data_IF_145261225033
#
_entry.id   IF_145261225033
#
_cell.length_a   1.000
_cell.length_b   1.000
_cell.length_c   1.000
_cell.angle_alpha   90.00
_cell.angle_beta   90.00
_cell.angle_gamma   90.00
#
_symmetry.space_group_name_H-M   'P 1'
#
loop_
_entity.id
_entity.type
_entity.pdbx_description
1 polymer ?
#
# COMPACT_ATOMS: atom_id res chain seq x y z
N UNK A 1 5.83 -11.37 -2.50
CA UNK A 1 5.08 -12.77 -2.89
C UNK A 1 4.18 -11.99 -3.36
N UNK A 2 3.47 -12.77 -4.63
CA UNK A 2 2.52 -12.59 -4.86
C UNK A 2 1.28 -12.69 -3.80
N UNK A 3 -0.25 -12.24 -4.13
CA UNK A 3 -1.14 -13.54 -3.52
C UNK A 3 -1.83 -14.39 -4.33
N UNK A 4 -1.14 -15.46 -3.66
CA UNK A 4 -1.65 -16.89 -4.58
C UNK A 4 -3.35 -17.07 -4.55
N UNK A 5 -3.71 -17.56 -5.48
CA UNK A 5 -5.18 -17.56 -5.63
C UNK A 5 -6.21 -17.27 -4.78
N UNK A 6 -5.90 -18.40 -3.57
CA UNK A 6 -6.43 -18.10 -2.39
C UNK A 6 -6.54 -17.37 -1.57
N UNK A 7 -5.85 -16.54 -1.42
CA UNK A 7 -5.61 -15.40 -1.03
C UNK A 7 -6.20 -13.88 -1.32
N UNK A 8 -5.87 -13.74 -3.10
CA UNK A 8 -6.93 -13.41 -4.01
C UNK A 8 -8.02 -13.52 -4.12
N UNK A 9 -8.59 -14.54 -3.99
CA UNK A 9 -10.04 -15.31 -3.33
C UNK A 9 -10.29 -14.58 -2.54
N UNK A 10 -9.66 -14.50 -1.45
CA UNK A 10 -9.96 -14.28 -0.38
C UNK A 10 -10.61 -13.10 0.34
N UNK A 11 -9.46 -12.24 -0.62
CA UNK A 11 -10.29 -10.47 -0.77
C UNK A 11 -11.48 -10.47 -1.90
N UNK A 12 -11.77 -10.59 -2.87
CA UNK A 12 -13.05 -10.91 -3.90
C UNK A 12 -14.09 -11.17 -2.69
N UNK A 13 -13.78 -12.27 -1.71
CA UNK A 13 -14.84 -12.82 -1.05
C UNK A 13 -15.08 -11.68 -0.23
N UNK A 14 -14.00 -11.07 0.52
CA UNK A 14 -14.51 -9.98 1.15
C UNK A 14 -15.21 -8.45 0.33
N UNK A 15 -15.06 -8.28 -0.92
CA UNK A 15 -15.66 -7.32 -1.34
C UNK A 15 -16.73 -7.54 -1.90
N UNK A 16 -17.21 -9.16 -2.23
CA UNK A 16 -18.74 -9.69 -2.44
C UNK A 16 -19.86 -9.61 -1.60
N UNK A 17 -18.87 -9.76 0.26
CA UNK A 17 -19.43 -9.64 0.93
C UNK A 17 -19.92 -8.00 1.73
N UNK A 18 -19.22 -7.34 1.15
CA UNK A 18 -19.39 -6.10 1.41
C UNK A 18 -20.53 -5.06 0.66
N UNK A 19 -20.65 -5.95 -0.59
CA UNK A 19 -21.71 -5.91 -1.38
C UNK A 19 -22.82 -5.71 -1.30
N UNK A 20 -22.59 -7.20 -0.67
CA UNK A 20 -24.59 -8.20 0.06
C UNK A 20 -24.69 -7.28 0.91
N UNK A 21 -23.61 -6.96 1.77
CA UNK A 21 -24.13 -5.86 3.24
C UNK A 21 -24.62 -4.91 2.87
N UNK A 22 -24.10 -4.16 1.92
CA UNK A 22 -24.46 -2.78 1.92
C UNK A 22 -25.98 -2.96 1.42
N UNK A 23 -26.48 -4.13 -0.06
CA UNK A 23 -27.45 -4.31 -0.25
C UNK A 23 -28.46 -3.84 0.83
N UNK A 24 -28.60 -5.43 1.53
CA UNK A 24 -29.15 -5.63 2.69
C UNK A 24 -29.01 -4.12 3.65
N UNK A 25 -28.21 -3.24 3.75
CA UNK A 25 -28.54 -2.16 4.31
C UNK A 25 -29.32 -1.43 4.25
N UNK A 26 -28.93 -0.83 2.56
CA UNK A 26 -30.18 -0.41 1.95
C UNK A 26 -31.73 -0.87 1.34
N UNK A 27 -31.78 -1.87 1.39
CA UNK A 27 -32.54 -2.45 1.33
C UNK A 27 -33.38 -2.03 2.94
N UNK A 28 -33.27 -2.48 3.86
CA UNK A 28 -33.59 -2.28 5.14
C UNK A 28 -33.90 -0.83 5.44
N UNK A 29 -33.08 0.16 5.07
CA UNK A 29 -33.54 1.66 4.65
C UNK A 29 -34.80 2.27 3.89
N UNK A 30 -34.59 1.33 2.67
CA UNK A 30 -36.10 1.68 1.94
C UNK A 30 -37.35 1.16 2.53
N UNK A 31 -37.22 0.15 3.60
CA UNK A 31 -38.45 -0.47 4.25
C UNK A 31 -38.79 -0.03 5.25
N UNK A 32 -37.80 1.00 6.42
CA UNK A 32 -37.97 1.78 6.89
C UNK A 32 -38.63 2.71 6.86
N UNK A 33 -38.24 3.41 5.33
CA UNK A 33 -38.97 4.62 4.87
C UNK A 33 -40.35 4.32 4.35
N UNK A 34 -40.36 3.47 3.60
CA UNK A 34 -42.03 2.92 3.16
C UNK A 34 -42.97 2.64 4.39
N UNK A 35 -42.61 2.14 5.56
CA UNK A 35 -43.52 1.57 6.41
C UNK A 35 -43.65 3.50 6.80
N UNK A 36 -42.73 3.97 7.46
CA UNK A 36 -43.02 5.67 7.77
C UNK A 36 -43.47 6.29 7.07
N UNK A 37 -43.52 6.18 5.57
CA UNK A 37 -44.15 7.31 4.92
C UNK A 37 -44.33 6.23 2.93
N UNK A 38 -45.61 5.62 3.04
CA UNK A 38 -46.25 4.77 2.19
C UNK A 38 -46.21 5.75 1.15
N UNK A 39 -46.65 6.53 0.89
CA UNK A 39 -46.23 7.46 -0.36
C UNK A 39 -45.31 7.58 -1.00
N UNK A 40 -44.14 7.74 -0.36
CA UNK A 40 -42.99 7.42 -1.31
C UNK A 40 -42.89 5.88 -2.01
N UNK A 41 -43.15 5.11 -1.72
CA UNK A 41 -43.40 3.83 -2.76
C UNK A 41 -44.35 3.69 -3.86
N UNK A 42 -45.21 4.42 -3.45
CA UNK A 42 -46.12 4.93 -4.42
C UNK A 42 -45.65 5.81 -5.41
N UNK A 43 -45.15 6.45 -5.02
CA UNK A 43 -44.39 7.84 -5.72
C UNK A 43 -43.10 6.95 -6.88
N UNK A 44 -42.29 5.64 -6.30
CA UNK A 44 -41.71 5.03 -7.29
C UNK A 44 -41.66 4.36 -8.54
N UNK A 45 -42.95 3.26 -7.60
CA UNK A 45 -44.82 2.66 -8.71
C UNK A 45 -44.97 3.84 -9.80
N UNK A 46 -45.11 5.13 -9.38
CA UNK A 46 -45.47 5.99 -10.70
C UNK A 46 -44.27 6.40 -11.69
N UNK A 47 -43.42 6.60 -10.99
CA UNK A 47 -42.25 7.18 -11.78
C UNK A 47 -41.92 5.41 -12.72
N UNK A 48 -42.03 4.13 -12.23
CA UNK A 48 -41.14 3.44 -12.80
C UNK A 48 -42.19 3.25 -14.26
N UNK A 49 -43.76 3.27 -14.02
CA UNK A 49 -44.89 3.40 -14.63
C UNK A 49 -44.71 4.96 -16.30
N UNK A 50 -44.41 5.94 -15.64
CA UNK A 50 -43.43 7.00 -16.72
C UNK A 50 -42.41 6.98 -16.98
N UNK A 51 -41.58 6.17 -16.46
CA UNK A 51 -40.43 5.54 -17.29
C UNK A 51 -40.49 4.86 -18.64
N UNK A 52 -41.25 3.50 -18.67
CA UNK A 52 -41.96 2.93 -19.07
C UNK A 52 -42.42 3.32 -20.19
N UNK A 53 -43.51 4.24 -20.09
CA UNK A 53 -44.38 5.27 -21.37
C UNK A 53 -43.48 5.46 -22.00
N UNK A 54 -42.56 6.72 -21.39
CA UNK A 54 -41.31 7.70 -21.62
C UNK A 54 -40.52 6.65 -22.72
N UNK A 55 -40.05 5.56 -22.43
CA UNK A 55 -39.51 4.54 -23.72
C UNK A 55 -40.12 3.99 -25.36
N UNK A 56 -41.85 4.04 -24.55
CA UNK A 56 -42.50 3.87 -25.74
C UNK A 56 -42.71 5.26 -26.79
N UNK A 57 -43.15 5.76 -26.35
CA UNK A 57 -43.25 7.76 -26.37
C UNK A 57 -42.17 7.73 -27.22
N UNK A 58 -41.00 7.78 -26.77
CA UNK A 58 -39.62 8.31 -27.65
C UNK A 58 -39.07 7.21 -29.21
N UNK A 59 -39.75 5.62 -28.81
CA UNK A 59 -39.65 5.35 -29.97
C UNK A 59 -40.68 5.54 -31.27
N UNK A 60 -42.04 6.16 -30.66
CA UNK A 60 -43.19 6.88 -31.54
C UNK A 60 -42.92 7.79 -32.37
N UNK A 61 -42.04 8.88 -31.89
CA UNK A 61 -41.04 10.45 -31.90
C UNK A 61 -42.43 11.29 -31.33
N UNK A 62 -42.86 10.61 -30.56
CA UNK A 62 -43.97 11.90 -30.14
C UNK A 62 -43.32 12.39 -29.30
N UNK A 63 -42.44 13.77 -29.27
CA UNK A 63 -41.65 14.54 -28.76
C UNK A 63 -42.18 15.26 -27.52
N UNK A 64 -43.52 15.57 -27.56
CA UNK A 64 -44.35 16.60 -26.79
C UNK A 64 -45.04 15.67 -25.76
N UNK A 65 -45.27 14.11 -25.63
CA UNK A 65 -45.35 13.54 -24.39
C UNK A 65 -44.61 13.30 -23.96
N UNK A 66 -43.20 13.20 -24.58
CA UNK A 66 -41.72 12.74 -23.78
C UNK A 66 -41.79 14.07 -22.87
N UNK A 67 -41.69 15.42 -23.74
CA UNK A 67 -41.99 16.36 -22.47
C UNK A 67 -42.68 16.77 -21.48
N UNK A 68 -43.85 15.68 -21.60
CA UNK A 68 -44.88 15.93 -20.22
C UNK A 68 -44.58 14.96 -19.08
N UNK A 69 -44.17 13.89 -19.47
CA UNK A 69 -43.77 12.75 -18.69
C UNK A 69 -42.64 13.48 -17.70
N UNK A 70 -41.81 13.93 -18.62
CA UNK A 70 -39.94 14.61 -18.13
C UNK A 70 -40.61 15.46 -16.70
N UNK A 71 -41.81 16.87 -17.32
CA UNK A 71 -42.24 17.24 -16.03
C UNK A 71 -42.96 16.67 -14.82
N UNK A 72 -43.78 15.86 -15.17
CA UNK A 72 -44.35 14.62 -14.25
C UNK A 72 -42.94 14.12 -13.37
N UNK A 73 -42.28 13.87 -13.86
CA UNK A 73 -41.26 13.05 -13.26
C UNK A 73 -40.32 14.35 -12.25
N UNK A 74 -40.03 15.35 -12.77
CA UNK A 74 -39.53 15.83 -11.85
C UNK A 74 -40.28 16.64 -10.59
N UNK A 75 -41.69 17.04 -10.67
CA UNK A 75 -42.47 16.95 -9.68
C UNK A 75 -43.06 16.13 -8.74
N UNK A 76 -42.29 14.56 -9.26
CA UNK A 76 -42.75 13.38 -8.17
C UNK A 76 -41.13 13.08 -7.71
N UNK A 77 -40.50 13.79 -8.37
CA UNK A 77 -39.29 13.49 -7.22
C UNK A 77 -38.84 15.02 -6.53
N UNK A 78 -39.64 16.06 -6.94
CA UNK A 78 -39.56 17.48 -5.66
C UNK A 78 -40.71 16.88 -4.63
N UNK A 79 -41.42 16.07 -5.05
CA UNK A 79 -42.58 15.83 -3.97
C UNK A 79 -41.96 14.53 -2.75
N UNK A 80 -41.28 13.16 -3.53
CA UNK A 80 -40.50 12.76 -2.37
C UNK A 80 -39.56 13.33 -1.62
N UNK A 81 -38.95 14.22 -2.27
CA UNK A 81 -37.50 15.08 -1.49
C UNK A 81 -37.92 15.83 -0.65
N UNK A 82 -39.32 16.13 -0.37
CA UNK A 82 -40.45 16.90 0.52
C UNK A 82 -40.50 15.68 1.39
N UNK A 83 -41.21 14.67 1.32
CA UNK A 83 -41.65 13.97 1.95
C UNK A 83 -40.30 13.19 2.91
N UNK A 84 -39.31 13.01 2.01
CA UNK A 84 -38.35 12.53 3.16
C UNK A 84 -38.06 13.52 4.41
N UNK A 85 -37.90 14.89 3.69
CA UNK A 85 -37.40 15.96 5.24
C UNK A 85 -38.26 16.14 5.95
N UNK A 86 -39.14 16.04 5.96
CA UNK A 86 -40.58 16.11 6.81
C UNK A 86 -40.43 15.09 7.32
N UNK A 87 -40.16 13.87 7.42
CA UNK A 87 -40.14 12.79 8.39
C UNK A 87 -38.74 12.66 8.82
N UNK A 88 -38.07 13.61 8.87
CA UNK A 88 -36.53 13.57 9.31
C UNK A 88 -35.67 12.73 8.54
N UNK A 89 -35.29 12.00 7.50
CA UNK A 89 -34.80 11.47 5.91
C UNK A 89 -34.01 12.77 5.22
N UNK A 90 -32.57 11.90 5.52
CA UNK A 90 -31.76 12.79 4.39
C UNK A 90 -32.34 12.60 2.95
N UNK A 91 -32.09 13.30 2.14
CA UNK A 91 -32.54 12.92 0.33
C UNK A 91 -31.69 11.74 -0.26
N UNK A 92 -30.57 11.73 0.48
CA UNK A 92 -29.98 10.45 0.20
C UNK A 92 -29.97 8.62 0.79
N UNK A 93 -30.83 9.41 1.52
CA UNK A 93 -31.19 7.86 2.74
C UNK A 93 -31.17 6.84 2.51
N UNK A 94 -31.99 6.34 1.44
CA UNK A 94 -32.16 4.88 0.19
C UNK A 94 -31.54 4.83 -0.54
N UNK A 95 -30.90 5.50 -0.69
CA UNK A 95 -29.25 5.84 -1.80
C UNK A 95 -28.28 4.48 -1.61
N UNK A 96 -27.75 3.60 -2.15
CA UNK A 96 -26.52 3.21 -2.28
C UNK A 96 -25.42 4.16 -1.00
N UNK A 97 -24.93 3.38 -0.25
CA UNK A 97 -23.57 3.47 0.23
C UNK A 97 -22.86 2.91 0.46
N UNK A 98 -21.76 3.41 -0.04
CA UNK A 98 -20.67 2.16 -0.44
C UNK A 98 -19.59 2.65 0.70
N UNK A 99 -18.57 1.40 1.11
CA UNK A 99 -17.48 2.02 1.81
C UNK A 99 -16.33 2.81 0.83
N UNK A 100 -15.86 2.08 0.00
CA UNK A 100 -15.01 2.46 -1.30
C UNK A 100 -16.08 3.40 -2.47
N UNK A 101 -16.24 4.84 -2.15
CA UNK A 101 -16.34 5.72 -3.13
C UNK A 101 -16.38 5.60 -4.42
N UNK A 102 -15.09 5.44 -4.82
CA UNK A 102 -13.79 5.33 -5.90
C UNK A 102 -14.50 4.31 -6.99
N UNK A 103 -14.71 2.52 -5.78
CA UNK A 103 -14.94 1.61 -6.82
C UNK A 103 -16.33 1.22 -6.81
N UNK A 104 -17.09 1.81 -5.57
CA UNK A 104 -18.46 1.27 -5.27
C UNK A 104 -18.23 -0.11 -5.02
N UNK A 105 -17.37 -0.40 -4.01
CA UNK A 105 -16.91 -1.68 -3.26
C UNK A 105 -16.76 -3.10 -4.71
N UNK A 106 -16.25 -2.78 -5.66
CA UNK A 106 -15.83 -3.50 -6.36
C UNK A 106 -14.61 -4.09 -6.30
N UNK A 107 -13.75 -3.14 -5.98
CA UNK A 107 -12.50 -4.00 -5.76
C UNK A 107 -11.71 -2.93 -7.35
N UNK A 108 -12.12 -2.67 -7.79
CA UNK A 108 -12.10 -2.01 -9.61
C UNK A 108 -12.51 -1.00 -9.96
N UNK A 109 -11.69 -0.45 -10.76
CA UNK A 109 -12.20 1.04 -11.90
C UNK A 109 -11.63 0.84 -12.89
N UNK A 110 -12.75 0.52 -14.27
CA UNK A 110 -11.95 0.29 -15.91
C UNK A 110 -11.24 -0.62 -16.07
N UNK A 111 -11.49 -2.08 -15.17
CA UNK A 111 -10.51 -3.37 -15.12
C UNK A 111 -9.32 -2.74 -14.62
N UNK A 112 -8.70 -1.81 -13.90
CA UNK A 112 -7.60 -1.42 -13.01
C UNK A 112 -8.39 -1.93 -11.54
N UNK A 113 -7.34 -2.54 -11.34
CA UNK A 113 -7.42 -2.30 -9.22
C UNK A 113 -7.50 -1.04 -8.74
N UNK A 114 -8.14 -0.72 -8.17
CA UNK A 114 -8.53 0.09 -7.25
C UNK A 114 -7.89 0.27 -6.19
N UNK A 115 -7.03 1.64 -5.88
CA UNK A 115 -5.99 1.59 -4.79
C UNK A 115 -6.48 0.92 -3.41
N UNK A 116 -7.72 1.13 -3.47
CA UNK A 116 -8.63 0.54 -1.64
C UNK A 116 -8.38 -1.27 -1.61
N UNK A 117 -8.36 -1.78 -3.40
CA UNK A 117 -8.20 -3.32 -3.25
C UNK A 117 -6.95 -3.55 -2.72
N UNK A 118 -5.55 -2.61 -3.85
CA UNK A 118 -4.05 -2.80 -3.88
C UNK A 118 -3.72 -2.42 -2.21
N UNK A 119 -4.44 -1.87 -1.14
CA UNK A 119 -4.10 -1.75 -0.01
C UNK A 119 -4.70 -2.64 0.63
N UNK A 120 -5.40 -3.43 0.70
CA UNK A 120 -6.21 -4.80 0.79
C UNK A 120 -4.54 -5.55 0.30
N UNK A 121 -4.48 -5.83 -0.54
CA UNK A 121 -3.47 -6.78 -0.93
C UNK A 121 -1.89 -6.98 -0.08
N UNK A 122 -1.72 -5.26 -0.23
CA UNK A 122 -0.24 -4.90 0.63
C UNK A 122 -0.80 -5.48 1.92
N UNK A 123 -2.19 -5.39 2.73
CA UNK A 123 -2.25 -5.09 4.24
C UNK A 123 -1.99 -6.75 4.06
N UNK A 124 -3.03 -7.93 3.09
CA UNK A 124 -3.25 -9.11 3.55
C UNK A 124 -1.39 -9.61 3.77
N UNK A 125 -0.63 -9.21 2.27
CA UNK A 125 1.26 -9.47 2.42
C UNK A 125 1.83 -9.39 3.79
N UNK A 126 1.53 -8.04 4.29
CA UNK A 126 2.27 -7.85 5.16
C UNK A 126 2.11 -8.42 6.64
N UNK A 127 0.30 -8.60 6.86
CA UNK A 127 -0.54 -9.34 8.01
C UNK A 127 0.46 -10.63 8.10
N UNK A 128 1.06 -11.00 7.36
CA UNK A 128 1.77 -12.78 7.23
C UNK A 128 3.34 -12.68 7.31
N UNK A 129 3.63 -10.73 7.58
CA UNK A 129 4.66 -11.23 8.13
C UNK A 129 5.07 -10.43 9.05
N UNK A 130 5.74 -10.50 10.08
CA UNK A 130 6.03 -9.87 11.13
C UNK A 130 6.79 -8.07 11.07
N UNK A 131 6.50 -7.86 9.73
CA UNK A 131 6.95 -6.45 9.20
C UNK A 131 5.74 -5.56 9.55
N UNK A 132 4.24 -6.00 10.34
CA UNK A 132 3.40 -4.65 10.16
C UNK A 132 3.51 -4.35 11.75
N UNK A 133 4.20 -5.23 12.92
CA UNK A 133 4.19 -4.65 13.96
C UNK A 133 5.78 -3.86 14.29
N UNK A 134 6.44 -4.22 13.79
CA UNK A 134 7.78 -3.52 13.00
C UNK A 134 7.54 -1.98 12.90
N UNK A 135 6.65 -2.21 11.50
CA UNK A 135 6.54 -0.69 10.74
C UNK A 135 5.46 0.40 11.56
N UNK A 136 4.98 -0.54 12.66
CA UNK A 136 4.21 0.22 13.53
C UNK A 136 4.77 1.28 14.41
N UNK A 137 6.22 0.89 15.00
CA UNK A 137 7.06 0.53 15.86
C UNK A 137 7.90 1.70 15.13
N UNK A 138 8.98 1.31 14.33
CA UNK A 138 9.87 1.82 13.35
C UNK A 138 9.05 2.71 12.33
N UNK A 139 9.23 3.85 11.94
CA UNK A 139 8.77 4.70 10.85
C UNK A 139 9.20 6.12 10.95
N UNK A 140 9.25 7.17 10.48
CA UNK A 140 9.31 8.92 10.51
C UNK A 140 9.08 9.21 11.35
N UNK A 141 7.59 8.73 12.16
CA UNK A 141 6.97 9.51 12.86
C UNK A 141 7.80 9.59 14.39
N UNK A 142 8.03 7.91 14.55
CA UNK A 142 9.04 7.47 15.50
C UNK A 142 10.62 7.96 15.64
N UNK A 143 10.87 8.42 14.19
CA UNK A 143 12.29 8.51 14.31
C UNK A 143 12.78 10.26 14.99
N UNK A 144 13.58 9.51 15.90
CA UNK A 144 13.85 10.87 16.89
C UNK A 144 15.76 10.98 16.97
N UNK A 145 16.29 12.29 16.53
CA UNK A 145 17.37 13.09 16.77
C UNK A 145 18.08 12.64 17.59
N UNK A 146 17.38 12.92 18.87
CA UNK A 146 18.08 12.50 20.45
C UNK A 146 18.87 11.85 20.68
N UNK A 147 18.76 10.35 19.94
CA UNK A 147 20.06 9.47 20.17
C UNK A 147 21.56 9.58 19.38
N UNK A 148 20.85 10.54 18.62
CA UNK A 148 22.57 10.96 17.86
C UNK A 148 23.10 12.35 18.06
N UNK A 149 24.13 12.20 18.51
CA UNK A 149 25.43 13.26 19.12
C UNK A 149 25.44 14.27 17.72
N UNK A 150 26.36 15.64 17.95
CA UNK A 150 26.14 16.54 16.92
C UNK A 150 26.48 16.43 15.23
N UNK A 151 27.08 15.35 15.88
CA UNK A 151 28.12 15.15 13.76
C UNK A 151 26.92 14.51 13.71
N UNK A 152 26.61 13.42 14.06
CA UNK A 152 25.83 12.01 13.87
C UNK A 152 24.63 13.25 13.25
N UNK A 153 24.14 13.87 13.78
CA UNK A 153 22.54 14.35 13.67
C UNK A 153 22.75 15.07 12.38
N UNK A 154 23.43 15.79 12.18
CA UNK A 154 23.88 16.56 11.02
C UNK A 154 24.02 15.84 9.75
N UNK A 155 24.75 14.63 9.94
CA UNK A 155 24.47 13.45 8.73
C UNK A 155 23.06 12.83 8.39
N UNK A 156 22.57 12.56 9.50
CA UNK A 156 21.55 11.94 9.57
C UNK A 156 20.17 12.70 9.38
N UNK A 157 20.39 13.99 9.26
CA UNK A 157 18.99 15.24 9.03
C UNK A 157 19.43 14.95 7.35
N UNK A 158 20.63 15.31 6.72
CA UNK A 158 20.61 14.93 5.42
C UNK A 158 20.03 13.52 4.73
N UNK A 159 20.25 12.43 5.48
CA UNK A 159 20.04 11.24 5.05
C UNK A 159 18.27 11.21 4.92
N UNK A 160 17.83 11.25 6.38
CA UNK A 160 16.28 11.44 6.41
C UNK A 160 15.83 12.61 5.23
N UNK A 161 16.13 13.68 5.24
CA UNK A 161 15.92 14.52 3.81
C UNK A 161 15.82 13.97 2.89
N UNK A 162 17.10 13.47 2.59
CA UNK A 162 17.06 12.53 0.85
C UNK A 162 15.85 11.63 0.61
N UNK A 163 16.01 10.33 1.87
CA UNK A 163 14.83 9.66 2.17
C UNK A 163 13.20 9.88 1.93
N UNK A 164 13.03 11.28 2.10
CA UNK A 164 11.66 11.90 2.78
C UNK A 164 11.41 12.68 0.92
N UNK A 165 12.67 13.43 0.23
CA UNK A 165 12.63 13.59 -0.84
C UNK A 165 12.53 12.36 -1.92
N UNK A 166 13.20 11.22 -2.09
CA UNK A 166 12.75 10.24 -2.79
C UNK A 166 11.41 9.73 -2.84
N UNK A 167 10.86 9.79 -1.17
CA UNK A 167 9.30 8.95 -1.04
C UNK A 167 8.64 9.78 -1.67
N UNK A 168 8.98 11.05 -1.78
CA UNK A 168 7.86 12.17 -2.64
C UNK A 168 7.58 12.13 -3.84
N UNK A 169 8.71 11.85 -4.62
CA UNK A 169 9.15 11.50 -5.91
C UNK A 169 9.07 10.19 -6.63
N UNK A 170 8.31 8.92 -5.23
CA UNK A 170 9.16 7.39 -5.84
C UNK A 170 7.76 6.90 -7.28
N UNK A 171 6.90 7.55 -7.19
CA UNK A 171 5.60 7.00 -8.35
C UNK A 171 6.75 8.03 -10.13
N UNK A 172 7.35 8.54 -9.82
CA UNK A 172 8.21 9.37 -10.76
C UNK A 172 9.36 8.87 -11.92
N UNK A 173 9.78 8.10 -10.69
CA UNK A 173 11.58 7.36 -11.20
C UNK A 173 11.78 6.38 -10.63
N UNK A 174 12.75 5.58 -10.89
CA UNK A 174 13.38 4.81 -9.82
C UNK A 174 14.17 5.49 -8.75
N UNK A 175 14.42 4.97 -7.41
CA UNK A 175 15.47 5.29 -6.69
C UNK A 175 16.44 3.81 -6.22
N UNK A 176 17.61 3.70 -6.18
CA UNK A 176 18.14 3.01 -5.72
C UNK A 176 19.05 3.54 -4.53
N UNK A 177 19.02 3.06 -3.50
CA UNK A 177 20.03 3.65 -2.30
C UNK A 177 20.59 2.40 -1.63
N UNK A 178 22.02 2.79 -1.01
CA UNK A 178 22.73 1.59 -0.08
C UNK A 178 22.92 2.60 1.15
N UNK A 179 22.98 1.81 2.10
CA UNK A 179 23.11 2.09 3.59
C UNK A 179 24.30 1.24 4.02
N UNK A 180 25.74 2.09 4.12
CA UNK A 180 26.32 1.63 4.50
C UNK A 180 26.50 1.79 5.67
N UNK A 181 27.39 0.91 6.94
CA UNK A 181 28.29 1.64 8.53
C UNK A 181 27.99 0.45 9.27
N UNK A 182 28.46 0.74 10.62
CA UNK A 182 28.22 -0.30 11.35
C UNK A 182 27.17 -0.49 11.90
N UNK A 183 27.40 -1.42 12.57
CA UNK A 183 25.60 -2.38 13.57
C UNK A 183 25.16 -1.18 14.28
N UNK A 184 24.18 -0.95 14.25
CA UNK A 184 23.50 -0.17 15.48
C UNK A 184 23.11 1.52 15.13
N UNK A 185 23.62 2.26 13.79
CA UNK A 185 23.70 3.44 13.60
C UNK A 185 22.60 3.42 12.95
N UNK A 186 21.27 2.50 13.03
CA UNK A 186 19.73 2.96 12.39
C UNK A 186 19.58 2.87 10.81
N UNK A 187 20.40 1.82 10.03
CA UNK A 187 20.32 1.82 8.39
C UNK A 187 19.26 1.09 8.66
N UNK A 188 18.63 -0.25 9.40
CA UNK A 188 17.29 -1.11 9.49
C UNK A 188 16.37 0.00 9.65
N UNK A 189 16.04 0.95 10.24
CA UNK A 189 15.54 1.91 11.20
C UNK A 189 15.19 2.64 10.16
N UNK A 190 16.03 2.92 8.97
CA UNK A 190 15.58 4.02 8.15
C UNK A 190 14.82 3.21 6.70
N UNK A 191 15.04 1.95 6.57
CA UNK A 191 14.84 1.43 5.50
C UNK A 191 13.15 0.94 5.84
N UNK A 192 12.99 0.25 7.18
CA UNK A 192 11.86 0.61 7.76
C UNK A 192 10.85 1.94 7.66
N UNK A 193 11.15 3.17 7.90
CA UNK A 193 10.78 4.52 7.55
C UNK A 193 10.84 4.12 6.25
N UNK A 194 11.31 4.12 5.26
CA UNK A 194 11.02 4.39 3.81
C UNK A 194 9.91 3.38 3.17
N UNK A 195 10.28 1.50 3.94
CA UNK A 195 8.80 0.62 3.53
C UNK A 195 7.74 1.21 4.27
N UNK A 196 7.55 1.95 5.19
CA UNK A 196 5.76 2.02 5.58
C UNK A 196 5.94 3.05 4.53
N UNK A 197 6.32 4.59 4.80
CA UNK A 197 5.99 5.32 4.14
C UNK A 197 5.53 5.27 2.72
N UNK A 198 6.18 4.30 2.12
CA UNK A 198 5.51 4.09 0.80
C UNK A 198 4.36 2.85 0.90
N UNK A 199 4.41 1.73 1.60
CA UNK A 199 3.43 0.88 1.72
C UNK A 199 2.19 1.87 2.32
N UNK A 200 2.17 2.98 2.99
CA UNK A 200 0.79 3.93 3.16
C UNK A 200 0.24 4.19 2.09
N UNK A 201 1.47 4.88 1.00
CA UNK A 201 1.17 5.22 -0.30
C UNK A 201 0.41 3.89 -1.30
N UNK A 202 0.74 3.02 -1.47
CA UNK A 202 -0.02 1.92 -1.86
C UNK A 202 0.84 1.18 -3.05
N UNK A 203 2.20 1.62 -2.73
CA UNK A 203 3.53 0.94 -3.29
C UNK A 203 3.54 -0.84 -3.11
N UNK A 204 4.31 -0.78 -4.17
CA UNK A 204 4.23 -2.69 -4.13
C UNK A 204 5.91 -2.79 -3.46
N UNK A 205 6.05 -2.49 -1.50
CA UNK A 205 7.00 -2.86 -1.64
C UNK A 205 7.35 -4.43 -0.85
N UNK A 206 9.00 -4.93 -1.03
CA UNK A 206 9.31 -6.00 -0.29
C UNK A 206 10.46 -6.07 0.35
N UNK A 207 10.00 -6.94 1.67
CA UNK A 207 11.32 -6.17 2.75
C UNK A 207 11.96 -7.63 3.21
N UNK A 208 12.87 -8.31 2.94
CA UNK A 208 13.90 -9.56 3.03
C UNK A 208 15.17 -9.11 3.53
N UNK A 209 15.68 -9.86 4.91
CA UNK A 209 17.09 -9.97 5.09
C UNK A 209 17.46 -10.96 3.96
N UNK A 210 18.83 -10.46 3.98
CA UNK A 210 20.24 -11.19 3.00
C UNK A 210 20.24 -12.04 2.78
N UNK A 211 19.83 -13.01 4.20
CA UNK A 211 20.02 -14.31 3.99
C UNK A 211 18.70 -15.01 3.12
N UNK A 212 17.28 -14.52 3.61
CA UNK A 212 15.89 -15.13 2.36
C UNK A 212 15.93 -14.42 1.27
N UNK A 213 16.43 -13.20 1.06
CA UNK A 213 16.67 -13.09 -0.31
C UNK A 213 17.34 -13.89 -1.27
N UNK A 214 18.73 -14.37 -0.42
CA UNK A 214 19.23 -15.26 -1.89
C UNK A 214 18.34 -16.70 -1.48
N UNK A 215 17.67 -17.24 -0.14
CA UNK A 215 16.65 -18.20 -0.21
C UNK A 215 15.68 -18.13 -1.40
N UNK A 216 15.26 -17.13 -1.57
CA UNK A 216 14.11 -17.07 -2.53
C UNK A 216 14.65 -17.05 -3.67
N UNK A 217 15.93 -16.37 -4.22
CA UNK A 217 16.72 -16.66 -5.35
C UNK A 217 17.04 -17.72 -5.74
N UNK A 218 17.82 -19.15 -4.82
CA UNK A 218 17.82 -20.37 -4.68
C UNK A 218 16.67 -21.03 -5.33
N UNK A 219 15.41 -21.18 -4.79
CA UNK A 219 14.52 -22.17 -5.17
C UNK A 219 13.91 -21.95 -6.39
N UNK A 220 14.54 -22.45 -7.47
CA UNK A 220 14.30 -22.48 -8.85
C UNK A 220 13.30 -23.79 -9.50
N UNK A 221 12.77 -24.65 -9.12
CA UNK A 221 12.66 -25.68 -8.80
C UNK A 221 11.20 -26.12 -9.17
N UNK A 222 10.07 -25.60 -8.76
CA UNK A 222 8.59 -25.75 -8.77
C UNK A 222 7.88 -24.37 -9.43
N UNK A 223 6.90 -24.76 -9.96
CA UNK A 223 6.35 -23.91 -10.63
C UNK A 223 5.55 -22.75 -10.02
N UNK A 224 5.11 -22.89 -8.82
CA UNK A 224 4.76 -22.19 -7.82
C UNK A 224 5.35 -20.79 -7.31
N UNK A 225 6.69 -21.24 -7.28
CA UNK A 225 8.07 -19.99 -6.99
C UNK A 225 8.26 -19.41 -7.64
N UNK A 226 8.42 -19.79 -9.16
CA UNK A 226 8.49 -18.69 -10.19
C UNK A 226 7.64 -17.41 -10.40
N UNK A 227 6.90 -17.85 -9.58
CA UNK A 227 5.82 -16.54 -9.17
C UNK A 227 6.20 -15.18 -8.21
N UNK A 228 7.07 -15.99 -7.01
CA UNK A 228 7.53 -15.47 -6.39
C UNK A 228 8.86 -14.33 -6.83
N UNK A 229 9.87 -15.35 -7.41
CA UNK A 229 10.76 -14.79 -8.17
C UNK A 229 10.17 -13.26 -8.90
N UNK A 230 9.40 -13.67 -9.58
CA UNK A 230 9.04 -12.55 -10.74
C UNK A 230 8.49 -11.08 -9.75
N UNK A 231 7.96 -11.66 -8.73
CA UNK A 231 7.45 -10.36 -7.54
C UNK A 231 8.92 -9.84 -7.55
N UNK A 232 9.45 -10.69 -6.76
CA UNK A 232 10.88 -9.68 -6.34
C UNK A 232 11.57 -8.78 -7.50
N UNK A 233 11.15 -9.41 -8.48
CA UNK A 233 11.65 -8.67 -9.94
C UNK A 233 10.98 -7.30 -10.44
N UNK A 234 9.65 -7.31 -9.98
CA UNK A 234 8.41 -6.42 -10.42
C UNK A 234 7.87 -5.77 -9.29
N UNK A 235 8.27 -5.78 -8.31
CA UNK A 235 7.61 -4.79 -6.79
C UNK A 235 8.58 -3.46 -7.20
N UNK A 236 7.52 -2.70 -6.73
CA UNK A 236 7.93 -0.90 -6.85
C UNK A 236 9.21 -0.53 -6.15
N UNK A 237 9.06 -1.05 -4.93
CA UNK A 237 10.74 -1.32 -3.63
C UNK A 237 10.76 -3.28 -3.42
N UNK A 238 12.21 -3.34 -3.41
CA UNK A 238 12.91 -4.28 -2.96
C UNK A 238 13.94 -3.52 -1.96
N UNK A 239 13.46 -4.05 -0.71
CA UNK A 239 14.47 -3.88 0.46
C UNK A 239 15.80 -5.13 0.84
N UNK A 240 16.59 -4.99 0.70
CA UNK A 240 17.43 -6.10 1.39
C UNK A 240 18.39 -5.53 2.69
N UNK A 241 17.70 -6.36 3.30
CA UNK A 241 18.86 -5.76 4.39
C UNK A 241 19.64 -6.95 5.15
N UNK A 242 20.67 -6.07 5.85
CA UNK A 242 21.63 -6.97 6.53
C UNK A 242 22.73 -7.90 5.22
N UNK A 243 23.03 -7.05 3.76
CA UNK A 243 23.48 -7.44 3.12
C UNK A 243 25.35 -8.21 3.98
N UNK A 244 25.15 -9.33 3.52
CA UNK A 244 26.69 -9.72 3.93
C UNK A 244 26.90 -10.88 5.16
N UNK A 245 25.68 -10.97 5.15
CA UNK A 245 25.24 -12.40 6.32
C UNK A 245 25.05 -13.52 5.98
N UNK A 246 24.92 -13.74 4.38
CA UNK A 246 24.84 -15.16 3.77
C UNK A 246 25.74 -15.52 3.38
N UNK A 247 25.36 -16.43 3.55
CA UNK A 247 26.67 -17.64 2.68
C UNK A 247 27.14 -17.57 1.38
N UNK A 248 28.63 -16.42 0.91
CA UNK A 248 28.88 -16.48 0.02
C UNK A 248 29.66 -16.79 -1.00
N UNK A 249 28.88 -16.99 -2.09
CA UNK A 249 29.37 -18.02 -3.09
C UNK A 249 29.63 -17.56 -4.11
N UNK A 250 30.16 -18.27 -5.65
CA UNK A 250 29.29 -17.83 -6.69
C UNK A 250 28.18 -17.62 -7.17
N UNK A 251 27.48 -18.35 -6.65
CA UNK A 251 25.86 -18.78 -7.16
C UNK A 251 25.58 -17.65 -6.37
N UNK A 252 25.41 -17.08 -5.24
CA UNK A 252 24.81 -15.96 -4.26
C UNK A 252 25.14 -14.46 -5.33
N UNK A 253 26.54 -14.54 -5.81
CA UNK A 253 27.52 -13.18 -6.44
C UNK A 253 26.00 -13.20 -7.78
N UNK A 254 26.45 -14.36 -8.87
CA UNK A 254 25.42 -14.54 -9.47
C UNK A 254 24.15 -13.95 -9.78
N UNK A 255 23.50 -14.44 -8.93
CA UNK A 255 21.72 -14.14 -8.25
C UNK A 255 21.98 -12.98 -8.06
N UNK A 256 22.56 -11.89 -7.00
CA UNK A 256 21.92 -11.08 -6.83
C UNK A 256 22.25 -9.77 -8.23
N UNK A 257 23.50 -10.50 -8.86
CA UNK A 257 24.11 -9.72 -10.29
C UNK A 257 22.69 -9.94 -11.00
N UNK A 258 22.22 -11.11 -10.94
CA UNK A 258 20.60 -11.15 -11.73
C UNK A 258 19.70 -10.24 -11.48
N UNK A 259 19.58 -10.09 -10.07
CA UNK A 259 18.39 -9.36 -9.96
C UNK A 259 18.78 -8.14 -9.82
N UNK A 260 19.69 -7.45 -9.18
CA UNK A 260 20.18 -6.08 -10.06
C UNK A 260 20.13 -5.38 -11.34
N UNK A 261 20.44 -6.35 -12.09
CA UNK A 261 20.30 -6.07 -13.38
C UNK A 261 18.83 -6.29 -13.98
N UNK A 262 18.04 -7.02 -13.77
CA UNK A 262 16.38 -7.03 -14.12
C UNK A 262 15.57 -6.44 -13.65
N UNK A 263 16.06 -5.74 -11.87
CA UNK A 263 15.38 -4.63 -11.74
C UNK A 263 15.97 -3.27 -12.17
N UNK A 264 17.30 -2.89 -12.87
CA UNK A 264 17.28 -2.00 -13.71
C UNK A 264 16.51 -1.62 -15.08
N UNK A 265 17.11 -2.55 -15.73
CA UNK A 265 16.01 -2.82 -16.95
C UNK A 265 14.55 -2.58 -16.56
N UNK A 266 13.71 -3.18 -15.54
CA UNK A 266 12.22 -3.02 -15.08
C UNK A 266 12.22 -1.45 -14.56
N UNK A 267 13.29 -0.45 -14.63
CA UNK A 267 13.04 0.61 -13.86
C UNK A 267 12.58 0.72 -12.79
N UNK A 268 13.11 -0.45 -11.91
CA UNK A 268 12.25 -0.53 -10.30
C UNK A 268 13.36 -0.36 -8.97
N UNK A 269 13.23 0.07 -8.03
CA UNK A 269 13.99 0.67 -7.30
C UNK A 269 14.26 -0.21 -6.37
N UNK A 270 15.39 -0.57 -5.56
CA UNK A 270 16.14 -1.33 -4.66
C UNK A 270 17.04 -0.29 -3.33
N UNK A 271 16.52 -0.51 -2.07
CA UNK A 271 17.13 -0.25 -1.05
C UNK A 271 18.32 -1.86 -0.21
N UNK A 272 19.67 -1.23 -0.37
CA UNK A 272 20.28 -2.52 0.49
C UNK A 272 20.51 -1.85 1.46
N UNK A 273 20.56 -2.22 2.36
CA UNK A 273 21.55 -2.02 3.97
C UNK A 273 22.59 -2.80 4.41
N UNK A 274 23.94 -2.86 5.17
CA UNK A 274 24.70 -3.80 4.55
C UNK A 274 25.77 -3.41 5.82
N UNK A 275 26.86 -3.77 6.91
CA UNK A 275 27.81 -3.74 7.67
C UNK A 275 28.65 -3.33 6.98
N UNK A 276 29.06 -4.06 6.22
CA UNK A 276 30.45 -3.85 5.17
C UNK A 276 30.60 -2.47 4.65
N UNK A 277 32.10 -2.41 4.58
CA UNK A 277 32.77 -1.75 4.09
C UNK A 277 32.65 -1.70 2.12
N UNK A 278 32.76 -0.29 1.46
CA UNK A 278 32.56 -0.66 0.29
C UNK A 278 33.98 -1.39 -0.03
N UNK A 279 35.24 -1.54 0.54
CA UNK A 279 36.33 -2.33 0.59
C UNK A 279 35.87 -3.55 0.47
N UNK A 280 35.32 -4.01 1.80
CA UNK A 280 34.73 -5.78 1.52
C UNK A 280 33.39 -5.99 0.70
N UNK A 281 32.50 -5.08 0.51
CA UNK A 281 31.54 -5.70 -0.27
C UNK A 281 32.81 -6.01 -1.57
N UNK A 282 33.30 -4.96 -2.16
CA UNK A 282 34.28 -5.23 -3.40
C UNK A 282 34.92 -7.13 -3.24
N UNK A 283 35.39 -7.17 -2.09
CA UNK A 283 36.25 -8.77 -1.76
C UNK A 283 35.12 -9.78 -2.11
N UNK A 284 33.84 -9.68 -1.00
CA UNK A 284 33.12 -10.02 -0.92
C UNK A 284 31.80 -10.78 -2.64
N UNK A 285 31.44 -9.50 -3.51
CA UNK A 285 30.63 -9.74 -4.14
C UNK A 285 31.36 -9.21 -5.72
N UNK A 286 32.78 -9.06 -5.61
CA UNK A 286 33.47 -8.90 -7.31
C UNK A 286 33.42 -7.35 -7.47
N UNK A 287 34.01 -7.32 -8.41
CA UNK A 287 34.22 -5.75 -9.20
C UNK A 287 33.26 -5.38 -10.18
N UNK A 288 32.47 -6.43 -10.50
CA UNK A 288 31.15 -6.14 -11.06
C UNK A 288 30.32 -5.80 -10.53
N UNK A 289 29.87 -6.00 -9.27
CA UNK A 289 28.71 -5.90 -8.57
C UNK A 289 29.07 -4.17 -8.00
N UNK A 290 30.06 -3.94 -8.09
CA UNK A 290 30.87 -3.05 -6.96
C UNK A 290 30.62 -1.80 -7.86
N UNK A 291 30.91 -2.14 -9.16
CA UNK A 291 30.54 -0.98 -10.18
C UNK A 291 29.15 -0.53 -10.66
N UNK A 292 28.26 -1.92 -10.33
CA UNK A 292 26.90 -1.53 -10.63
C UNK A 292 25.80 -0.88 -9.16
N UNK A 293 26.76 -0.66 -8.11
CA UNK A 293 26.04 -0.26 -6.85
C UNK A 293 26.60 0.99 -6.99
N UNK A 294 28.14 1.57 -7.66
CA UNK A 294 28.42 2.68 -7.41
C UNK A 294 28.11 3.93 -8.54
N UNK A 295 27.52 2.99 -9.81
CA UNK A 295 26.82 3.60 -10.86
C UNK A 295 25.39 4.13 -10.88
N UNK A 296 24.65 2.92 -10.31
CA UNK A 296 23.31 2.49 -10.34
C UNK A 296 22.96 3.05 -9.19
N UNK A 297 23.55 2.98 -7.80
CA UNK A 297 23.31 3.72 -6.57
C UNK A 297 23.52 4.73 -6.16
N UNK A 298 22.95 5.00 -5.27
CA UNK A 298 23.43 6.35 -4.19
C UNK A 298 23.78 6.27 -2.80
N UNK A 299 24.93 6.27 -2.53
CA UNK A 299 25.24 5.44 -1.56
C UNK A 299 25.44 6.54 0.20
N UNK A 300 24.65 5.96 1.12
CA UNK A 300 24.80 6.75 2.21
C UNK A 300 25.66 6.15 2.98
N UNK A 301 27.09 6.50 3.51
CA UNK A 301 27.78 6.07 4.27
C UNK A 301 27.18 6.85 5.93
N UNK A 302 26.98 5.77 6.53
CA UNK A 302 26.40 6.20 7.94
C UNK A 302 27.69 5.68 9.38
N UNK A 303 27.92 6.53 9.70
CA UNK A 303 28.93 6.47 11.19
C UNK A 303 28.02 6.59 12.58
N UNK A 304 28.39 6.34 13.14
CA UNK A 304 28.15 6.37 14.46
C UNK A 304 28.47 5.44 15.91
N UNK A 305 27.67 5.84 16.69
CA UNK A 305 27.62 5.07 17.91
C UNK A 305 26.65 3.94 17.82
N UNK A 306 25.75 2.88 18.62
CA UNK A 306 25.30 2.19 18.67
C UNK A 306 24.08 2.62 19.22
N UNK A 307 22.83 3.01 18.68
CA UNK A 307 21.87 3.51 19.42
C UNK A 307 20.89 2.61 20.07
N UNK A 308 20.85 1.39 19.95
CA UNK A 308 20.18 0.24 20.56
C UNK A 308 21.14 -0.36 22.04
N UNK A 309 22.63 0.08 22.64
CA UNK A 309 23.33 0.73 23.69
C UNK A 309 22.44 1.60 24.28
N UNK A 310 22.94 2.81 23.60
CA UNK A 310 22.23 3.93 24.11
C UNK A 310 21.10 3.96 24.64
N UNK A 311 19.63 3.55 23.80
CA UNK A 311 18.81 3.41 24.41
C UNK A 311 18.31 2.18 25.37
N UNK A 312 19.32 1.41 25.67
CA UNK A 312 19.31 0.11 26.67
C UNK A 312 19.97 0.85 28.06
N UNK A 313 20.83 1.95 28.14
CA UNK A 313 21.63 2.31 29.39
C UNK A 313 20.76 3.19 30.19
N UNK A 314 19.99 4.21 28.58
CA UNK A 314 18.73 5.26 29.20
C UNK A 314 17.35 4.83 29.83
N UNK A 315 17.31 3.50 29.22
CA UNK A 315 16.11 2.87 30.23
C UNK A 315 16.41 2.11 31.93
N UNK A 316 17.62 1.35 31.86
CA UNK A 316 18.30 0.80 32.90
C UNK A 316 18.44 2.11 34.09
N UNK A 317 18.84 3.32 33.41
CA UNK A 317 18.96 4.70 34.22
C UNK A 317 17.92 5.36 35.04
N UNK A 318 16.71 5.13 33.95
CA UNK A 318 15.20 5.32 34.08
C UNK A 318 14.60 4.05 35.78
N UNK A 319 15.01 3.05 35.23
CA UNK A 319 14.33 2.25 36.28
C UNK A 319 15.08 2.05 38.09
N UNK A 320 16.41 2.71 37.71
CA UNK A 320 17.12 2.34 39.16
C UNK A 320 16.88 3.98 39.68
N UNK A 321 16.31 5.23 38.71
CA UNK A 321 15.97 6.12 39.70
C UNK A 321 14.19 6.22 39.77
N UNK A 322 13.64 4.97 39.43
CA UNK A 322 12.11 5.01 40.21
C UNK A 322 12.25 3.79 41.61
N UNK A 323 13.16 3.24 41.73
CA UNK A 323 13.24 2.10 42.92
C UNK A 323 13.77 2.84 44.15
N UNK A 324 14.90 4.45 43.75
CA UNK A 324 15.46 5.38 44.70
C UNK A 324 14.07 6.72 45.25
#
# INVERSE_FOLDING_TARGET
MALVNTQYEEILRDYNRRQIQNQRDQDARKARVYEKVPRILEIEEEQTTLYAQMARKRLLGDELEVSKIKNQMVALKEEKEVLLQNYGFTKDYMDMQYQCPKCKDTGYIDNKKCECFKRREIDLLYTQSNLKEILEKENFDTFSMDWYDEKEREQMTKIAKACMTMIADFGNRPYNLVFTGPAGVGKTFLTHCIAKALIDDCFSVIYLSAVEFFDLLSKQNFEEKELDLQYLLTCDLLIVDDLGTELSNSFTVSKLFYCLNERALRKKSMVISTNLSMADLKELYTERIMSRLISDFTIFKMDGSDIRIKKKRAMMQKTMRSES
#
